data_IF_198463029927
#
_entry.id   IF_198463029927
#
_cell.length_a   1.000
_cell.length_b   1.000
_cell.length_c   1.000
_cell.angle_alpha   90.00
_cell.angle_beta   90.00
_cell.angle_gamma   90.00
#
_symmetry.space_group_name_H-M   'P 1'
#
loop_
_entity.id
_entity.type
_entity.pdbx_description
1 polymer ?
#
# COMPACT_ATOMS: atom_id res chain seq x y z
N UNK A 1 -4.17 -15.73 -12.98
CA UNK A 1 -4.81 -14.52 -13.94
C UNK A 1 -3.11 -14.57 -14.59
N UNK A 2 -2.99 -13.68 -15.71
CA UNK A 2 -1.60 -13.69 -16.36
C UNK A 2 -0.72 -12.44 -15.61
N UNK A 3 -1.33 -12.14 -14.10
CA UNK A 3 -0.92 -10.96 -13.37
C UNK A 3 0.54 -11.32 -12.48
N UNK A 4 1.86 -10.89 -12.70
CA UNK A 4 3.04 -11.07 -11.95
C UNK A 4 2.86 -10.29 -10.25
N UNK A 5 1.92 -9.33 -10.24
CA UNK A 5 2.33 -8.72 -9.33
C UNK A 5 0.81 -8.08 -8.65
N UNK A 6 0.96 -8.13 -7.38
CA UNK A 6 -0.79 -7.39 -6.97
C UNK A 6 -0.43 -6.14 -6.23
N UNK A 7 -1.19 -4.79 -6.68
CA UNK A 7 -1.31 -4.32 -6.06
C UNK A 7 -2.52 -3.64 -5.38
N UNK A 8 -2.85 -3.32 -4.09
CA UNK A 8 -3.76 -2.83 -3.12
C UNK A 8 -3.43 -1.47 -2.70
N UNK A 9 -5.02 -0.21 -3.33
CA UNK A 9 -4.96 1.01 -2.19
C UNK A 9 -5.82 1.30 -1.04
N UNK A 10 -5.28 1.58 0.23
CA UNK A 10 -6.24 2.02 1.21
C UNK A 10 -6.13 3.25 0.88
N UNK A 11 -7.08 4.16 1.54
CA UNK A 11 -7.44 5.34 1.13
C UNK A 11 -7.79 5.68 2.76
N UNK A 12 -7.08 6.75 3.42
CA UNK A 12 -7.01 7.42 4.91
C UNK A 12 -8.72 8.02 5.11
N UNK A 13 -9.33 7.97 4.24
CA UNK A 13 -10.85 8.02 4.62
C UNK A 13 -11.54 6.70 5.25
N UNK A 14 -11.14 5.81 5.16
CA UNK A 14 -11.58 4.16 4.65
C UNK A 14 -11.44 3.46 6.04
N UNK A 15 -10.04 4.22 7.26
CA UNK A 15 -10.14 4.23 8.69
C UNK A 15 -8.40 2.84 8.19
N UNK A 16 -8.00 3.24 9.18
CA UNK A 16 -6.57 2.30 9.68
C UNK A 16 -6.93 0.97 9.95
N UNK A 17 -8.50 0.43 10.36
CA UNK A 17 -8.74 -0.69 11.09
C UNK A 17 -9.27 -1.76 9.71
N UNK A 18 -8.82 -1.16 8.45
CA UNK A 18 -9.22 -1.98 7.61
C UNK A 18 -8.59 -3.47 7.18
N UNK A 19 -7.02 -3.42 7.49
CA UNK A 19 -6.53 -4.62 7.56
C UNK A 19 -6.61 -5.72 8.48
N UNK A 20 -7.46 -5.68 9.61
CA UNK A 20 -8.28 -6.41 10.22
C UNK A 20 -9.58 -6.85 10.02
N UNK A 21 -10.47 -6.12 8.88
CA UNK A 21 -11.54 -5.94 8.73
C UNK A 21 -11.52 -7.24 6.79
N UNK A 22 -10.58 -6.92 6.57
CA UNK A 22 -9.76 -7.81 4.80
C UNK A 22 -8.99 -8.31 5.24
N UNK A 23 -8.52 -9.31 5.75
CA UNK A 23 -7.34 -9.82 6.32
C UNK A 23 -6.71 -10.60 5.31
N UNK A 24 -7.29 -11.27 4.35
CA UNK A 24 -6.77 -11.91 3.17
C UNK A 24 -6.23 -11.39 2.05
N UNK A 25 -7.47 -9.96 2.06
CA UNK A 25 -6.49 -8.66 0.96
C UNK A 25 -5.44 -8.20 1.13
N UNK A 26 -4.97 -8.06 2.01
CA UNK A 26 -3.58 -7.64 2.85
C UNK A 26 -2.40 -8.85 2.50
N UNK A 27 -2.67 -10.12 3.02
CA UNK A 27 -1.89 -11.31 3.04
C UNK A 27 -1.86 -11.47 1.64
N UNK A 28 -2.31 -11.12 0.75
CA UNK A 28 -2.09 -11.50 -0.62
C UNK A 28 -1.56 -10.62 -1.40
N UNK A 29 -1.44 -9.53 -1.40
CA UNK A 29 -0.91 -8.17 -1.74
C UNK A 29 0.71 -7.89 -1.69
N UNK A 30 1.77 -7.47 -2.78
CA UNK A 30 3.00 -7.63 -2.44
C UNK A 30 2.93 -6.16 -2.25
N UNK A 31 1.98 -4.97 -2.71
CA UNK A 31 2.27 -3.64 -2.13
C UNK A 31 1.07 -3.27 -1.86
N UNK A 32 1.28 -2.39 -1.25
CA UNK A 32 -0.17 -1.32 -0.41
C UNK A 32 0.31 0.18 -0.62
N UNK A 33 -0.32 0.43 -1.41
CA UNK A 33 -0.12 2.23 -1.65
C UNK A 33 -1.27 2.62 -0.24
N UNK A 34 -1.04 3.57 0.75
CA UNK A 34 -1.74 4.53 1.29
C UNK A 34 -2.28 5.48 0.94
N UNK A 35 -3.41 5.40 0.69
CA UNK A 35 -3.97 6.90 -0.41
C UNK A 35 -4.30 7.99 0.51
N UNK A 36 -3.97 9.50 0.06
CA UNK A 36 -4.55 10.18 0.78
C UNK A 36 -4.08 10.96 2.22
N UNK A 37 -2.75 10.69 2.11
CA UNK A 37 -2.22 11.15 3.08
C UNK A 37 -2.11 12.84 3.65
N UNK A 38 -2.54 13.33 2.21
CA UNK A 38 -2.84 14.69 2.66
C UNK A 38 -3.84 15.16 3.46
N UNK A 39 -4.40 13.88 3.20
CA UNK A 39 -5.88 14.22 4.23
C UNK A 39 -5.80 13.64 5.59
N UNK A 40 -4.93 13.22 5.98
CA UNK A 40 -4.71 12.64 7.63
C UNK A 40 -5.12 13.95 8.57
N UNK A 41 -5.02 14.94 8.46
CA UNK A 41 -5.32 15.94 9.84
C UNK A 41 -7.20 15.77 9.82
N UNK A 42 -7.43 15.65 8.75
CA UNK A 42 -9.44 15.35 9.03
C UNK A 42 -9.82 14.33 9.53
N UNK A 43 -9.09 12.81 9.75
CA UNK A 43 -9.53 11.91 9.90
C UNK A 43 -8.53 11.19 10.99
N UNK A 44 -9.25 10.51 11.95
CA UNK A 44 -8.77 9.61 12.82
C UNK A 44 -8.11 8.26 12.57
N UNK A 45 -6.97 8.58 11.61
CA UNK A 45 -6.47 7.59 10.83
C UNK A 45 -4.87 7.49 11.35
N UNK A 46 -4.33 6.04 11.88
CA UNK A 46 -3.03 6.25 12.22
C UNK A 46 -2.21 5.24 11.82
N UNK A 47 -1.40 6.11 10.58
CA UNK A 47 -0.46 5.23 9.51
C UNK A 47 0.39 4.53 10.37
N UNK A 48 0.98 4.40 11.88
CA UNK A 48 1.91 3.17 12.68
C UNK A 48 1.31 2.23 12.77
N UNK A 49 -0.23 2.59 13.00
CA UNK A 49 -1.37 1.17 13.63
C UNK A 49 -1.68 0.25 12.03
N UNK A 50 -2.07 1.36 11.22
CA UNK A 50 -2.08 0.61 9.79
C UNK A 50 -0.84 0.01 9.28
N UNK A 51 0.42 0.42 9.48
CA UNK A 51 1.60 -0.67 9.16
C UNK A 51 1.62 -1.77 9.98
N UNK A 52 1.47 -1.68 11.23
CA UNK A 52 1.74 -2.78 12.17
C UNK A 52 0.53 -3.94 11.78
N UNK A 53 -1.00 -3.81 11.27
CA UNK A 53 -1.86 -4.71 11.10
C UNK A 53 -1.71 -4.88 9.79
N UNK A 54 -1.06 -4.44 8.76
CA UNK A 54 -0.72 -4.82 7.51
C UNK A 54 0.51 -6.11 7.49
N UNK A 55 1.95 -5.27 8.84
CA UNK A 55 2.79 -6.20 8.55
C UNK A 55 2.81 -7.97 9.51
N UNK A 56 1.42 -7.78 10.51
CA UNK A 56 1.22 -9.00 11.01
C UNK A 56 0.99 -9.72 10.13
N UNK A 57 0.44 -9.39 8.91
CA UNK A 57 -0.31 -10.51 8.31
C UNK A 57 0.47 -10.70 6.99
N UNK A 58 1.02 -9.58 6.22
CA UNK A 58 1.91 -10.03 5.53
C UNK A 58 3.70 -9.36 5.59
N UNK A 59 4.42 -10.01 6.37
CA UNK A 59 6.08 -9.59 6.76
C UNK A 59 6.08 -9.00 5.77
N UNK A 60 6.56 -9.58 4.30
CA UNK A 60 7.33 -9.36 3.10
C UNK A 60 6.13 -7.72 2.05
N UNK A 61 5.39 -7.73 2.66
CA UNK A 61 4.91 -6.78 1.82
C UNK A 61 5.07 -5.14 1.99
N UNK A 62 5.31 -4.32 0.26
CA UNK A 62 5.36 -2.98 0.86
C UNK A 62 4.87 -2.19 0.84
N UNK A 63 4.79 -1.33 1.61
CA UNK A 63 3.88 -0.28 2.08
C UNK A 63 4.52 1.08 1.31
N UNK A 64 3.85 2.12 0.79
CA UNK A 64 3.83 3.04 0.22
C UNK A 64 3.02 4.42 0.77
N UNK A 65 3.16 5.07 1.59
CA UNK A 65 2.17 6.25 1.82
C UNK A 65 2.47 7.49 0.45
N UNK A 66 1.19 7.71 0.15
CA UNK A 66 1.33 8.36 -1.38
C UNK A 66 0.26 9.88 -1.08
N UNK A 67 -0.04 10.78 -1.68
CA UNK A 67 -1.01 11.68 -2.13
C UNK A 67 -0.87 11.26 -3.57
N UNK A 68 -1.73 11.21 -4.17
CA UNK A 68 -2.88 11.35 -5.81
C UNK A 68 -2.56 12.84 -5.73
N UNK A 69 -3.26 14.12 -5.03
CA UNK A 69 -3.44 15.09 -4.92
C UNK A 69 -2.25 15.76 -5.10
N UNK A 70 -1.49 15.21 -4.41
CA UNK A 70 0.04 16.66 -4.28
C UNK A 70 1.14 15.99 -4.42
N UNK A 71 1.22 14.55 -4.92
CA UNK A 71 2.20 13.74 -5.69
C UNK A 71 3.35 12.89 -4.87
N UNK A 72 2.80 13.88 -3.47
CA UNK A 72 3.87 12.87 -2.77
C UNK A 72 3.79 11.23 -2.58
N UNK A 73 5.01 10.60 -2.27
CA UNK A 73 5.33 9.25 -2.58
C UNK A 73 4.96 8.76 -3.61
N UNK A 74 4.81 9.16 -5.27
CA UNK A 74 4.41 9.00 -6.38
C UNK A 74 5.46 8.12 -7.35
N UNK A 75 6.69 9.13 -6.63
CA UNK A 75 8.22 8.46 -7.17
C UNK A 75 8.09 7.41 -6.88
N UNK A 76 8.72 6.80 -5.35
CA UNK A 76 8.53 5.69 -4.76
C UNK A 76 7.59 4.18 -5.26
N UNK A 77 6.23 4.89 -5.41
CA UNK A 77 5.80 4.11 -5.73
C UNK A 77 6.00 3.58 -7.88
N UNK A 78 6.14 4.45 -8.24
CA UNK A 78 6.86 4.41 -9.93
C UNK A 78 7.98 3.76 -9.78
N UNK A 79 8.99 3.54 -9.24
CA UNK A 79 10.55 3.37 -8.71
C UNK A 79 9.74 1.91 -8.19
N UNK A 80 9.38 1.16 -7.42
CA UNK A 80 8.84 0.01 -7.40
C UNK A 80 7.95 -1.01 -8.24
N UNK A 81 7.13 -0.33 -9.40
CA UNK A 81 7.00 -0.65 -10.88
C UNK A 81 8.15 -1.19 -11.51
N UNK A 82 8.71 0.03 -11.97
CA UNK A 82 9.83 -0.04 -12.34
C UNK A 82 10.86 -0.96 -12.55
N UNK A 83 11.28 -1.28 -10.85
CA UNK A 83 11.45 -2.55 -10.37
C UNK A 83 11.28 -3.52 -10.35
N UNK A 84 10.08 -3.73 -9.91
CA UNK A 84 9.15 -4.97 -10.80
C UNK A 84 9.22 -5.77 -11.75
N UNK A 85 9.24 -4.48 -12.50
CA UNK A 85 9.08 -4.87 -14.16
C UNK A 85 10.47 -5.31 -14.69
N UNK A 86 11.64 -4.69 -13.79
CA UNK A 86 13.40 -4.87 -14.54
C UNK A 86 13.11 -6.79 -14.14
N UNK A 87 12.79 -6.91 -12.70
CA UNK A 87 13.04 -8.27 -11.98
C UNK A 87 12.24 -9.31 -12.79
N UNK A 88 11.04 -9.11 -13.54
CA UNK A 88 10.16 -10.05 -13.87
C UNK A 88 10.99 -10.32 -15.95
N UNK A 89 11.75 -8.94 -16.03
CA UNK A 89 12.19 -9.64 -17.22
C UNK A 89 13.62 -10.10 -17.06
N UNK A 90 14.27 -10.10 -16.15
CA UNK A 90 15.38 -10.50 -15.69
C UNK A 90 15.48 -12.08 -15.50
N UNK A 91 14.49 -12.42 -15.13
CA UNK A 91 13.77 -13.96 -14.63
C UNK A 91 13.16 -14.94 -15.92
#
# INVERSE_FOLDING_TARGET
>A
TGASKNAMILSVPEGHDKPLKYPLMFSIVDVVLINKIDAMDYFDFDLEKVKEYITKLNPNIKIIPISAKTGEGIEEWADWVRTEVKNWNEN
#
